data_IF_009372464651
#
_entry.id   IF_009372464651
#
_cell.length_a   1.000
_cell.length_b   1.000
_cell.length_c   1.000
_cell.angle_alpha   90.00
_cell.angle_beta   90.00
_cell.angle_gamma   90.00
#
_symmetry.space_group_name_H-M   'P 1'
#
loop_
_entity.id
_entity.type
_entity.pdbx_description
1 polymer ?
#
# COMPACT_ATOMS: atom_id res chain seq x y z
N UNK A 1 28.48 -15.21 6.67
CA UNK A 1 27.25 -14.00 6.20
C UNK A 1 26.72 -14.48 5.62
N UNK A 2 26.67 -14.78 3.96
CA UNK A 2 25.97 -15.19 3.36
C UNK A 2 24.66 -16.34 4.29
N UNK A 3 24.95 -17.52 4.10
CA UNK A 3 23.93 -18.45 5.24
C UNK A 3 23.12 -17.84 5.86
N UNK A 4 23.75 -17.01 6.63
CA UNK A 4 23.12 -16.61 8.26
C UNK A 4 21.85 -15.46 7.24
N UNK A 5 22.04 -14.68 6.57
CA UNK A 5 21.15 -14.05 6.07
C UNK A 5 20.18 -14.72 5.02
N UNK A 6 20.34 -15.39 4.50
CA UNK A 6 19.17 -16.60 3.40
C UNK A 6 18.58 -16.94 4.85
N UNK A 7 18.87 -17.53 5.69
CA UNK A 7 18.08 -18.20 6.29
C UNK A 7 17.31 -16.93 7.52
N UNK A 8 18.10 -15.93 8.19
CA UNK A 8 16.78 -15.02 8.62
C UNK A 8 16.05 -14.53 7.77
N UNK A 9 16.31 -13.90 6.45
CA UNK A 9 15.07 -14.15 5.56
C UNK A 9 13.71 -14.94 5.51
N UNK A 10 14.40 -16.37 5.50
CA UNK A 10 13.20 -17.12 5.60
C UNK A 10 12.70 -17.31 6.68
N UNK A 11 13.25 -16.96 7.49
CA UNK A 11 12.36 -16.80 9.07
C UNK A 11 11.57 -16.16 9.27
N UNK A 12 12.04 -14.55 8.84
CA UNK A 12 10.97 -13.51 8.50
C UNK A 12 10.15 -13.42 7.64
N UNK A 13 10.09 -14.35 6.12
CA UNK A 13 9.28 -14.73 5.49
C UNK A 13 8.31 -15.71 6.18
N UNK A 14 8.70 -17.02 6.96
CA UNK A 14 7.63 -17.51 7.38
C UNK A 14 6.94 -16.99 8.82
N UNK A 15 7.47 -15.70 9.55
CA UNK A 15 6.86 -15.51 10.87
C UNK A 15 5.97 -14.31 10.51
N UNK A 16 5.87 -14.27 9.26
CA UNK A 16 4.73 -13.10 8.80
C UNK A 16 3.18 -13.19 9.42
N UNK A 17 3.10 -14.69 9.12
CA UNK A 17 1.75 -15.18 9.96
C UNK A 17 1.68 -15.08 11.32
N UNK A 18 2.83 -14.53 11.96
CA UNK A 18 1.81 -14.06 13.44
C UNK A 18 1.85 -12.88 13.44
N UNK A 19 1.51 -11.84 12.58
CA UNK A 19 0.90 -10.53 11.93
C UNK A 19 -0.03 -11.09 11.32
N UNK A 20 -1.49 -11.08 12.24
CA UNK A 20 -2.38 -11.69 11.29
C UNK A 20 -3.15 -10.73 10.28
N UNK A 21 -2.81 -9.36 10.64
CA UNK A 21 -3.59 -8.11 9.99
C UNK A 21 -2.31 -7.91 8.67
N UNK A 22 -1.18 -8.18 8.63
CA UNK A 22 -0.12 -8.38 7.57
C UNK A 22 -0.31 -9.56 6.81
N UNK A 23 -0.18 -10.66 7.34
CA UNK A 23 -0.88 -11.98 6.28
C UNK A 23 -1.86 -11.36 5.75
N UNK A 24 -2.99 -11.40 6.34
CA UNK A 24 -4.31 -11.38 5.38
C UNK A 24 -3.95 -10.04 4.64
N UNK A 25 -3.14 -8.87 4.06
CA UNK A 25 -3.23 -8.23 3.40
C UNK A 25 -2.17 -8.34 2.91
N UNK A 26 -1.05 -9.71 2.54
CA UNK A 26 -0.38 -10.16 1.76
C UNK A 26 -1.15 -11.42 0.94
N UNK A 27 -1.75 -11.83 1.91
CA UNK A 27 -2.61 -13.06 1.13
C UNK A 27 -3.81 -12.39 0.11
N UNK A 28 -3.92 -11.46 0.36
CA UNK A 28 -5.35 -11.03 -0.58
C UNK A 28 -4.40 -10.21 -1.72
N UNK A 29 -3.60 -9.24 -1.48
CA UNK A 29 -2.93 -8.88 -2.51
C UNK A 29 -2.13 -10.29 -3.38
N UNK A 30 -1.72 -11.02 -2.94
CA UNK A 30 -0.89 -12.52 -3.99
C UNK A 30 -2.62 -12.80 -4.73
N UNK A 31 -3.52 -13.06 -4.20
CA UNK A 31 -4.76 -13.51 -4.80
C UNK A 31 -5.17 -12.73 -5.88
N UNK A 32 -5.01 -11.39 -5.56
CA UNK A 32 -5.54 -10.27 -6.47
C UNK A 32 -4.82 -9.75 -7.65
N UNK A 33 -3.36 -9.95 -7.40
CA UNK A 33 -2.29 -10.18 -8.48
C UNK A 33 -1.91 -11.05 -8.35
N UNK A 34 -2.67 -12.11 -8.44
CA UNK A 34 -2.19 -13.52 -9.05
C UNK A 34 -1.13 -13.48 -10.61
N UNK A 35 -1.39 -13.06 -11.32
CA UNK A 35 -1.17 -13.18 -13.07
C UNK A 35 0.11 -11.70 -13.01
N UNK A 36 0.57 -11.20 -11.91
CA UNK A 36 1.64 -10.32 -11.92
C UNK A 36 2.58 -10.81 -11.12
N UNK A 37 4.04 -10.24 -10.94
CA UNK A 37 5.02 -10.23 -10.21
C UNK A 37 4.91 -9.83 -9.01
N UNK A 38 4.09 -9.14 -8.83
CA UNK A 38 3.61 -8.10 -7.60
C UNK A 38 2.60 -9.18 -6.73
N UNK A 39 2.23 -10.21 -6.89
CA UNK A 39 1.46 -11.08 -6.93
C UNK A 39 2.12 -12.32 -6.24
N UNK A 40 3.42 -12.59 -6.39
CA UNK A 40 4.31 -13.66 -5.83
C UNK A 40 3.95 -14.58 -4.76
N UNK A 41 3.42 -15.21 -4.15
CA UNK A 41 3.25 -15.56 -3.34
C UNK A 41 4.37 -16.54 -2.49
N UNK A 42 3.99 -16.41 -0.82
CA UNK A 42 5.20 -16.52 -0.28
C UNK A 42 6.15 -17.69 -0.59
N UNK A 43 5.62 -19.00 -0.74
CA UNK A 43 6.24 -19.90 -1.01
C UNK A 43 7.14 -19.66 -2.47
N UNK A 44 6.55 -18.92 -3.32
CA UNK A 44 7.20 -19.02 -4.64
C UNK A 44 9.08 -18.15 -4.18
N UNK A 45 8.44 -17.06 -3.28
CA UNK A 45 9.57 -16.23 -2.51
C UNK A 45 10.41 -16.88 -1.83
N UNK A 46 10.31 -18.01 -1.08
CA UNK A 46 11.13 -18.91 -0.08
C UNK A 46 11.47 -20.07 -0.50
N UNK A 47 11.28 -20.58 -2.08
CA UNK A 47 11.73 -21.22 -2.96
C UNK A 47 13.13 -20.28 -3.80
N UNK A 48 12.66 -19.10 -4.50
CA UNK A 48 13.60 -18.59 -4.92
C UNK A 48 15.03 -17.40 -3.56
N UNK A 49 14.60 -17.66 -2.72
CA UNK A 49 15.85 -17.29 -1.55
C UNK A 49 16.34 -18.71 -1.36
N UNK A 50 15.83 -20.14 -1.51
CA UNK A 50 16.65 -20.60 -1.47
C UNK A 50 18.01 -20.83 -2.12
N UNK A 51 17.40 -20.76 -3.98
CA UNK A 51 18.35 -20.57 -5.42
C UNK A 51 19.02 -19.57 -5.24
N UNK A 52 19.24 -18.64 -4.18
CA UNK A 52 20.30 -17.51 -4.23
C UNK A 52 21.76 -17.99 -3.79
N UNK A 53 23.05 -17.74 -4.53
CA UNK A 53 24.17 -17.82 -4.33
C UNK A 53 25.32 -17.08 -4.62
N UNK A 54 25.57 -16.67 -3.54
CA UNK A 54 27.16 -15.73 -3.34
C UNK A 54 27.57 -14.84 -4.94
N UNK A 55 27.43 -15.64 -6.10
CA UNK A 55 27.76 -15.37 -7.55
C UNK A 55 26.53 -14.84 -8.12
N UNK A 56 25.56 -15.09 -7.79
CA UNK A 56 24.29 -14.31 -8.56
C UNK A 56 23.51 -13.58 -7.15
N UNK A 57 23.59 -13.51 -5.87
CA UNK A 57 23.72 -11.97 -5.57
C UNK A 57 24.84 -10.97 -5.89
N UNK A 58 26.23 -11.33 -5.53
CA UNK A 58 26.89 -10.19 -6.57
C UNK A 58 26.43 -9.75 -7.86
N UNK A 59 25.93 -10.96 -8.96
CA UNK A 59 25.49 -10.45 -10.28
C UNK A 59 24.54 -9.49 -10.18
N UNK A 60 23.25 -9.29 -9.42
CA UNK A 60 22.38 -9.07 -9.04
C UNK A 60 22.77 -7.53 -8.39
N UNK A 61 23.61 -7.43 -7.67
CA UNK A 61 24.01 -5.89 -7.27
C UNK A 61 24.81 -5.49 -8.10
N UNK A 62 25.78 -5.92 -9.27
CA UNK A 62 26.36 -5.21 -10.11
C UNK A 62 25.44 -4.90 -11.43
N UNK A 63 24.50 -5.63 -11.57
CA UNK A 63 23.04 -5.14 -12.51
C UNK A 63 22.30 -4.28 -12.10
N UNK A 64 22.27 -4.32 -10.70
CA UNK A 64 21.07 -2.91 -10.44
C UNK A 64 22.43 -1.44 -10.16
N UNK A 65 23.57 -1.70 -9.88
CA UNK A 65 24.60 -0.27 -9.72
C UNK A 65 24.36 0.20 -11.57
N UNK A 66 24.37 -1.00 -12.74
CA UNK A 66 24.12 -0.62 -14.00
C UNK A 66 22.99 -0.18 -14.56
N UNK A 67 22.00 -0.47 -14.14
CA UNK A 67 20.87 -0.62 -14.38
C UNK A 67 19.48 0.03 -14.13
N UNK A 68 20.09 0.05 -13.03
CA UNK A 68 18.64 0.13 -11.72
C UNK A 68 18.36 2.07 -11.62
N UNK A 69 17.26 2.59 -11.97
CA UNK A 69 16.89 4.18 -11.33
C UNK A 69 18.10 4.29 -9.68
N UNK A 70 18.83 5.08 -9.40
CA UNK A 70 19.23 5.72 -7.97
C UNK A 70 19.34 6.79 -8.00
N UNK A 71 18.12 7.04 -7.03
CA UNK A 71 18.01 8.02 -6.17
C UNK A 71 18.76 8.54 -5.03
N UNK A 72 19.35 9.07 -4.77
CA UNK A 72 20.34 10.06 -3.57
C UNK A 72 19.94 11.01 -2.66
N UNK A 73 19.23 10.58 -1.98
CA UNK A 73 18.77 12.34 -1.17
C UNK A 73 20.21 12.65 0.33
N UNK A 74 20.42 13.86 -0.09
CA UNK A 74 21.33 14.18 0.91
C UNK A 74 20.67 15.44 1.63
N UNK A 75 20.11 15.55 2.81
CA UNK A 75 19.49 16.71 3.61
C UNK A 75 20.36 16.73 5.07
N UNK A 76 20.81 18.34 4.91
CA UNK A 76 21.59 18.22 5.56
C UNK A 76 22.46 19.74 5.53
N UNK A 77 23.64 20.18 6.41
CA UNK A 77 24.44 21.82 5.92
C UNK A 77 25.80 20.97 4.94
N UNK A 78 25.18 20.80 3.83
CA UNK A 78 26.65 20.16 2.72
C UNK A 78 26.17 20.61 1.75
N UNK A 79 27.04 20.78 1.33
CA UNK A 79 27.49 21.46 -0.38
C UNK A 79 26.83 20.61 -1.54
N UNK A 80 25.95 21.32 -2.58
CA UNK A 80 25.63 20.09 -3.92
C UNK A 80 26.83 19.99 -4.28
N UNK A 81 28.35 20.69 -4.54
CA UNK A 81 29.18 20.13 -5.29
C UNK A 81 30.32 18.96 -4.47
N UNK A 82 29.87 19.35 -3.00
CA UNK A 82 31.06 18.16 -2.55
C UNK A 82 29.78 16.98 -2.62
N UNK A 83 28.73 16.72 -2.53
CA UNK A 83 27.92 15.89 -2.94
C UNK A 83 28.20 15.06 -4.41
N UNK A 84 28.02 15.69 -5.10
CA UNK A 84 28.49 15.77 -6.51
C UNK A 84 29.47 14.63 -6.51
N UNK A 85 30.37 15.75 -5.91
CA UNK A 85 32.08 15.11 -5.95
C UNK A 85 32.21 13.43 -5.72
N UNK A 86 31.73 13.63 -4.10
CA UNK A 86 31.68 12.41 -3.48
C UNK A 86 30.82 11.14 -3.91
N UNK A 87 30.05 11.45 -5.14
CA UNK A 87 28.94 10.33 -5.62
C UNK A 87 29.83 9.80 -6.87
N UNK A 88 30.47 10.97 -7.63
CA UNK A 88 31.19 10.54 -8.88
C UNK A 88 32.52 9.50 -8.10
N UNK A 89 32.96 10.09 -7.50
CA UNK A 89 33.89 9.27 -6.67
C UNK A 89 33.81 7.46 -6.54
N UNK A 90 32.34 7.61 -5.44
CA UNK A 90 31.75 6.39 -5.54
C UNK A 90 30.86 5.84 -6.41
N UNK A 91 31.17 6.45 -7.54
CA UNK A 91 30.52 5.54 -8.36
C UNK A 91 31.73 5.70 -9.57
N UNK A 92 32.87 5.62 -9.50
CA UNK A 92 33.95 5.59 -10.11
C UNK A 92 34.34 4.03 -10.74
N UNK A 93 34.09 3.36 -10.23
CA UNK A 93 34.18 1.58 -10.79
C UNK A 93 33.13 0.97 -11.74
N UNK A 94 31.94 1.40 -11.30
CA UNK A 94 30.69 1.49 -12.42
C UNK A 94 30.32 0.98 -13.53
N UNK A 95 31.32 2.09 -14.23
CA UNK A 95 31.65 1.96 -15.72
C UNK A 95 30.29 2.84 -16.18
N UNK A 96 30.37 3.05 -17.41
CA UNK A 96 28.96 3.37 -18.05
C UNK A 96 27.41 2.56 -17.55
N UNK A 97 26.50 3.61 -17.11
CA UNK A 97 25.37 3.62 -16.86
C UNK A 97 24.24 2.97 -17.91
N UNK A 98 23.20 2.33 -18.02
CA UNK A 98 22.18 2.06 -18.94
C UNK A 98 21.04 2.15 -17.96
N UNK A 99 20.56 3.23 -17.21
CA UNK A 99 19.28 2.66 -16.57
C UNK A 99 17.78 2.71 -17.51
N UNK A 100 17.28 1.77 -16.55
CA UNK A 100 16.04 1.52 -17.43
C UNK A 100 14.81 1.61 -16.00
N UNK A 101 13.57 2.18 -17.25
CA UNK A 101 12.44 1.88 -16.05
C UNK A 101 11.70 0.86 -15.89
N UNK A 102 11.39 0.10 -14.70
CA UNK A 102 10.74 -1.40 -14.91
C UNK A 102 9.22 -0.62 -15.35
N UNK A 103 8.29 -1.43 -15.98
CA UNK A 103 7.18 -1.47 -16.78
C UNK A 103 6.64 -1.84 -15.27
N UNK A 104 5.26 -1.07 -14.71
CA UNK A 104 4.74 -1.53 -13.72
C UNK A 104 3.28 -1.89 -14.67
N UNK A 105 2.38 -2.97 -14.35
CA UNK A 105 1.57 -3.44 -14.92
C UNK A 105 0.35 -2.62 -13.92
N UNK A 106 -0.54 -2.02 -14.81
CA UNK A 106 -1.56 -1.52 -13.95
C UNK A 106 -3.07 -2.62 -14.61
N UNK A 107 -3.94 -2.96 -14.02
CA UNK A 107 -5.17 -3.46 -13.78
C UNK A 107 -6.28 -2.24 -13.55
N UNK A 108 -6.55 -1.73 -14.33
CA UNK A 108 -7.41 -1.10 -14.49
C UNK A 108 -9.05 -1.15 -13.55
N UNK A 109 -9.70 -2.45 -14.15
CA UNK A 109 -10.60 -2.81 -13.43
C UNK A 109 -10.99 -4.28 -13.03
N UNK A 110 -11.62 -4.85 -12.23
CA UNK A 110 -11.67 -6.25 -12.19
C UNK A 110 -12.69 -6.59 -12.85
N UNK A 111 -11.99 -8.01 -13.39
CA UNK A 111 -12.82 -8.76 -14.70
C UNK A 111 -13.88 -9.58 -13.62
N UNK A 112 -13.50 -10.37 -12.68
CA UNK A 112 -14.33 -11.23 -11.57
C UNK A 112 -14.43 -10.95 -10.42
N UNK A 113 -15.10 -11.17 -9.79
CA UNK A 113 -15.18 -11.26 -7.98
C UNK A 113 -14.20 -12.30 -7.84
N UNK A 114 -13.16 -12.01 -7.02
CA UNK A 114 -12.63 -13.74 -6.45
C UNK A 114 -12.98 -13.54 -4.94
N UNK A 115 -13.14 -14.59 -4.55
CA UNK A 115 -13.97 -14.46 -2.62
C UNK A 115 -12.67 -15.47 -2.43
N UNK A 116 -11.99 -15.67 -1.11
CA UNK A 116 -11.34 -16.41 -0.80
C UNK A 116 -10.95 -16.55 1.08
N UNK A 117 -11.46 -17.46 1.72
CA UNK A 117 -11.53 -17.82 3.09
C UNK A 117 -10.33 -18.86 3.24
N UNK A 118 -9.85 -18.54 4.19
CA UNK A 118 -8.69 -19.23 4.93
C UNK A 118 -9.05 -18.93 6.35
N UNK A 119 -9.00 -20.54 7.22
CA UNK A 119 -9.11 -20.78 8.94
C UNK A 119 -7.87 -20.57 9.54
N UNK A 120 -7.60 -19.88 10.71
CA UNK A 120 -6.60 -20.03 11.79
C UNK A 120 -6.84 -19.69 12.93
N UNK A 121 -6.53 -20.50 13.77
CA UNK A 121 -7.03 -20.58 15.43
C UNK A 121 -6.60 -18.85 15.67
N UNK A 122 -7.51 -17.92 15.82
CA UNK A 122 -7.42 -16.86 16.27
C UNK A 122 -8.75 -16.35 16.93
N UNK A 123 -8.62 -15.18 17.89
CA UNK A 123 -10.01 -14.85 18.67
C UNK A 123 -11.20 -13.70 17.16
N UNK A 124 -9.91 -12.93 16.51
CA UNK A 124 -10.91 -11.99 15.86
C UNK A 124 -10.27 -12.01 14.17
N UNK A 125 -11.80 -12.50 13.52
CA UNK A 125 -11.19 -12.48 11.97
C UNK A 125 -10.75 -11.24 11.38
N UNK A 126 -10.00 -11.24 9.98
CA UNK A 126 -9.37 -10.07 9.66
C UNK A 126 -9.88 -10.43 8.01
N UNK A 127 -11.12 -9.78 7.67
CA UNK A 127 -11.69 -9.13 5.93
C UNK A 127 -10.73 -8.41 5.19
N UNK A 128 -9.92 -8.31 4.50
CA UNK A 128 -9.35 -7.75 3.49
C UNK A 128 -10.10 -7.20 1.96
N UNK A 129 -10.97 -6.49 1.73
CA UNK A 129 -10.94 -6.24 0.69
C UNK A 129 -10.27 -5.20 -0.53
N UNK A 130 -9.90 -5.77 -1.92
CA UNK A 130 -8.84 -5.09 -2.93
C UNK A 130 -10.02 -4.63 -4.07
N UNK A 131 -9.55 -3.00 -4.30
CA UNK A 131 -10.41 -2.72 -5.24
C UNK A 131 -9.36 -2.23 -6.44
N UNK A 132 -10.21 -2.25 -7.79
CA UNK A 132 -9.14 -1.97 -9.19
C UNK A 132 -9.94 -0.82 -8.72
N UNK A 133 -8.48 0.79 -9.17
CA UNK A 133 -8.72 1.79 -9.34
C UNK A 133 -8.84 2.67 -10.18
N UNK A 134 -8.97 2.18 -11.84
CA UNK A 134 -9.36 2.63 -12.86
C UNK A 134 -7.75 3.69 -13.48
N UNK A 135 -6.69 3.23 -12.28
CA UNK A 135 -5.45 3.59 -12.55
C UNK A 135 -4.46 3.33 -13.89
N UNK A 136 -3.93 4.05 -14.84
CA UNK A 136 -3.21 3.76 -15.81
C UNK A 136 -1.69 4.15 -15.88
N UNK A 137 -0.87 4.39 -16.36
CA UNK A 137 0.34 5.23 -16.90
C UNK A 137 -0.05 6.46 -17.56
N UNK A 138 -1.42 6.77 -17.82
CA UNK A 138 -1.33 7.93 -18.40
C UNK A 138 -2.18 8.87 -17.49
N UNK A 139 -2.67 8.26 -16.35
CA UNK A 139 -4.48 8.94 -15.73
C UNK A 139 -3.21 8.80 -14.31
N UNK A 140 -2.36 9.68 -13.78
CA UNK A 140 -1.49 9.41 -12.33
C UNK A 140 -2.83 10.87 -11.97
N UNK A 141 -3.79 10.78 -11.58
CA UNK A 141 -4.53 11.53 -10.44
C UNK A 141 -4.41 11.14 -8.68
N UNK A 142 -3.55 10.98 -8.35
CA UNK A 142 -2.65 10.47 -7.00
C UNK A 142 -3.60 11.44 -6.39
N UNK A 143 -3.49 13.13 -6.06
CA UNK A 143 -4.07 13.67 -5.46
C UNK A 143 -5.99 13.27 -4.90
N UNK A 144 -6.76 13.39 -5.82
CA UNK A 144 -7.87 13.03 -5.98
C UNK A 144 -8.14 11.51 -4.97
N UNK A 145 -7.20 10.59 -5.78
CA UNK A 145 -7.34 9.37 -4.67
C UNK A 145 -7.10 9.45 -3.69
N UNK A 146 -5.91 10.20 -3.35
CA UNK A 146 -5.41 9.58 -2.19
C UNK A 146 -6.49 10.95 -1.37
N UNK A 147 -7.25 11.99 -1.73
CA UNK A 147 -8.37 12.79 -0.28
C UNK A 147 -9.41 11.17 -0.70
N UNK A 148 -9.81 10.89 -1.74
CA UNK A 148 -10.77 10.10 -2.14
C UNK A 148 -10.57 8.78 -0.87
N UNK A 149 -9.57 8.25 -0.74
CA UNK A 149 -9.25 7.24 -0.03
C UNK A 149 -9.39 7.66 1.54
N UNK A 150 -8.93 8.96 1.86
CA UNK A 150 -9.05 9.55 2.72
C UNK A 150 -10.33 9.64 3.67
N UNK A 151 -11.24 10.76 2.65
CA UNK A 151 -12.89 10.34 3.04
C UNK A 151 -13.02 9.11 3.64
N UNK A 152 -13.09 8.23 2.69
CA UNK A 152 -13.50 6.97 2.39
C UNK A 152 -12.85 5.99 3.41
N UNK A 153 -12.26 6.14 3.90
CA UNK A 153 -11.13 5.27 5.38
C UNK A 153 -10.27 5.43 5.92
N UNK A 154 -9.64 6.74 5.81
CA UNK A 154 -8.19 6.93 6.22
C UNK A 154 -8.30 7.38 7.73
N UNK A 155 -8.94 7.57 8.59
CA UNK A 155 -9.00 8.61 9.92
C UNK A 155 -10.40 8.42 10.62
N UNK A 156 -10.39 8.96 11.95
CA UNK A 156 -11.36 8.63 12.86
C UNK A 156 -12.15 9.49 11.91
N UNK A 157 -12.41 10.67 11.23
CA UNK A 157 -13.51 11.36 10.79
C UNK A 157 -14.28 10.45 9.32
N UNK A 158 -13.41 9.36 8.98
CA UNK A 158 -13.69 8.75 7.91
C UNK A 158 -14.76 8.09 7.56
N UNK A 159 -15.77 7.70 6.61
CA UNK A 159 -17.41 7.66 6.83
C UNK A 159 -17.33 5.72 6.87
N UNK A 160 -15.84 5.17 6.74
CA UNK A 160 -15.76 3.79 7.04
C UNK A 160 -15.71 3.76 9.11
N UNK A 161 -14.83 4.55 9.56
CA UNK A 161 -14.94 4.65 11.05
C UNK A 161 -16.14 4.92 11.54
N UNK A 162 -17.00 6.09 11.00
CA UNK A 162 -17.95 6.47 11.85
C UNK A 162 -18.90 5.52 11.82
N UNK A 163 -19.65 4.66 10.13
CA UNK A 163 -20.58 3.78 9.89
C UNK A 163 -20.12 2.59 10.65
N UNK A 164 -18.98 2.21 9.88
CA UNK A 164 -18.95 0.57 10.24
C UNK A 164 -19.13 0.20 11.53
N UNK A 165 -17.37 0.96 12.08
CA UNK A 165 -16.87 0.73 13.46
C UNK A 165 -17.87 1.45 14.61
N UNK A 166 -18.21 2.88 14.02
CA UNK A 166 -18.88 3.66 15.56
C UNK A 166 -20.35 3.33 15.91
N UNK A 167 -20.84 3.60 14.29
CA UNK A 167 -22.35 3.83 14.28
C UNK A 167 -22.86 1.89 14.37
N UNK A 168 -22.89 1.48 13.41
CA UNK A 168 -22.82 -0.12 13.66
C UNK A 168 -22.31 -1.04 14.62
N UNK A 169 -21.45 -1.10 15.26
CA UNK A 169 -20.23 -1.87 15.60
C UNK A 169 -19.92 -2.75 15.20
N UNK A 170 -19.91 -3.19 14.10
CA UNK A 170 -19.92 -4.55 13.41
C UNK A 170 -18.16 -4.59 13.18
N UNK A 171 -17.10 -3.95 13.75
CA UNK A 171 -15.81 -4.07 13.73
C UNK A 171 -15.04 -3.39 14.87
N UNK A 172 -13.86 -4.10 14.73
CA UNK A 172 -13.13 -2.99 15.89
C UNK A 172 -12.39 -2.44 15.33
N UNK A 173 -11.82 -2.11 13.39
CA UNK A 173 -10.78 -1.37 13.19
C UNK A 173 -12.05 -1.26 11.53
N UNK A 174 -11.91 -0.19 10.97
CA UNK A 174 -12.24 -0.69 9.70
C UNK A 174 -11.49 0.83 8.84
N UNK A 175 -10.44 0.61 7.87
CA UNK A 175 -9.62 1.65 7.37
C UNK A 175 -9.13 1.48 5.66
N UNK A 176 -9.19 2.39 5.49
CA UNK A 176 -8.88 2.08 3.67
C UNK A 176 -7.69 2.89 3.28
N UNK A 177 -6.49 2.05 2.35
CA UNK A 177 -5.54 2.71 1.72
C UNK A 177 -5.44 2.36 0.55
N UNK A 178 -4.45 3.60 0.03
CA UNK A 178 -4.27 3.69 -1.46
C UNK A 178 -2.79 2.91 -1.54
N UNK A 179 -2.57 2.10 -2.84
CA UNK A 179 -1.33 1.48 -3.33
C UNK A 179 -0.63 2.51 -4.18
N UNK A 180 -0.41 3.92 -4.22
CA UNK A 180 0.06 4.25 -5.35
C UNK A 180 0.24 3.78 -6.73
N UNK A 181 1.51 2.77 -6.38
CA UNK A 181 1.91 2.60 -7.03
C UNK A 181 1.73 0.93 -8.29
N UNK A 182 0.53 1.09 -7.56
CA UNK A 182 -0.48 -0.52 -8.41
C UNK A 182 -1.77 0.26 -8.98
N UNK A 183 -2.29 1.69 -8.35
CA UNK A 183 -3.80 2.01 -8.26
C UNK A 183 -4.38 1.12 -7.55
N UNK A 184 -4.25 0.31 -6.43
CA UNK A 184 -5.10 -0.50 -5.80
C UNK A 184 -5.25 0.45 -4.71
N UNK A 185 -6.52 0.33 -3.87
CA UNK A 185 -7.46 0.51 -3.00
C UNK A 185 -7.53 -0.74 -2.36
N UNK A 186 -7.11 -0.61 -0.71
CA UNK A 186 -6.94 -1.88 -0.13
C UNK A 186 -8.07 -1.28 1.50
N UNK A 187 -9.19 -1.76 1.88
CA UNK A 187 -9.91 -1.78 3.12
C UNK A 187 -9.70 -2.79 4.09
N UNK A 188 -9.39 -2.51 5.37
CA UNK A 188 -8.84 -3.47 6.16
C UNK A 188 -10.18 -3.56 7.27
N UNK A 189 -10.60 -4.53 7.91
CA UNK A 189 -10.87 -4.78 9.04
C UNK A 189 -11.37 -5.83 9.80
N UNK A 190 -11.07 -5.50 11.26
CA UNK A 190 -10.88 -7.17 12.05
C UNK A 190 -12.77 -6.92 12.65
N UNK A 191 -12.82 -8.22 12.55
CA UNK A 191 -14.75 -8.65 12.60
C UNK A 191 -14.65 -9.81 13.45
N UNK A 192 -15.79 -9.83 14.00
CA UNK A 192 -16.57 -10.85 14.31
C UNK A 192 -17.18 -12.26 12.83
N UNK A 193 -16.50 -13.45 13.26
CA UNK A 193 -16.87 -13.90 11.71
C UNK A 193 -18.24 -14.04 11.12
N UNK A 194 -19.07 -13.57 11.57
CA UNK A 194 -20.48 -13.61 11.33
C UNK A 194 -20.69 -12.28 10.73
N UNK A 195 -20.17 -11.26 11.18
CA UNK A 195 -20.25 -10.08 10.83
C UNK A 195 -20.21 -9.71 9.39
N UNK A 196 -19.35 -10.83 8.51
CA UNK A 196 -18.61 -10.62 6.99
C UNK A 196 -19.69 -10.12 6.41
N UNK A 197 -21.15 -10.57 6.45
CA UNK A 197 -22.10 -9.73 5.38
C UNK A 197 -22.79 -8.13 5.58
N UNK A 198 -22.13 -8.76 6.51
CA UNK A 198 -23.12 -6.88 6.76
C UNK A 198 -21.69 -5.77 7.18
N UNK A 199 -20.69 -6.42 7.27
CA UNK A 199 -19.23 -5.79 7.20
C UNK A 199 -19.06 -5.39 5.36
N UNK A 200 -19.47 -5.74 4.61
CA UNK A 200 -19.40 -6.07 3.11
C UNK A 200 -20.50 -4.87 2.68
N UNK A 201 -21.73 -5.57 3.21
CA UNK A 201 -23.05 -4.53 2.64
C UNK A 201 -22.70 -3.26 2.93
N UNK A 202 -22.36 -2.98 4.27
CA UNK A 202 -22.15 -1.48 5.18
C UNK A 202 -21.15 -0.86 3.98
N UNK A 203 -19.78 -1.51 3.75
CA UNK A 203 -18.57 -0.81 2.60
C UNK A 203 -18.96 -0.54 1.55
N UNK A 204 -19.98 -1.37 0.92
CA UNK A 204 -20.61 -0.98 -0.30
C UNK A 204 -21.49 -0.04 -0.61
N UNK A 205 -22.12 0.16 0.31
CA UNK A 205 -23.15 1.15 0.69
C UNK A 205 -22.28 2.55 0.68
N UNK A 206 -21.14 2.57 1.64
CA UNK A 206 -20.73 3.33 2.03
C UNK A 206 -19.90 3.72 0.66
N UNK A 207 -19.30 3.23 -0.32
CA UNK A 207 -19.16 3.15 -1.52
C UNK A 207 -19.94 3.96 -2.61
N UNK A 208 -20.96 3.48 -2.23
CA UNK A 208 -22.61 4.34 -2.99
C UNK A 208 -22.41 5.65 -2.54
N UNK A 209 -22.41 6.17 -1.87
CA UNK A 209 -22.48 7.23 -1.17
C UNK A 209 -21.51 8.02 -1.87
N UNK A 210 -20.44 7.34 -1.84
CA UNK A 210 -19.10 8.12 -2.19
C UNK A 210 -19.05 8.38 -3.79
N UNK A 211 -19.65 7.24 -4.57
CA UNK A 211 -20.02 7.24 -6.12
C UNK A 211 -20.78 8.43 -6.82
N UNK A 212 -22.09 8.35 -5.43
CA UNK A 212 -22.77 9.41 -5.31
C UNK A 212 -22.63 10.89 -5.19
N UNK A 213 -21.44 11.34 -5.05
CA UNK A 213 -21.34 12.41 -3.99
C UNK A 213 -22.13 13.24 -2.73
N UNK A 214 -22.58 12.07 -2.09
CA UNK A 214 -23.40 12.15 -0.86
C UNK A 214 -22.58 12.38 0.27
N UNK A 215 -20.92 12.39 -0.11
CA UNK A 215 -20.68 12.48 1.46
C UNK A 215 -20.57 14.18 1.81
N UNK A 216 -20.13 14.48 2.58
CA UNK A 216 -20.52 15.97 3.53
C UNK A 216 -19.53 16.70 3.14
N UNK A 217 -19.52 18.48 3.00
CA UNK A 217 -18.83 19.21 2.91
C UNK A 217 -17.30 19.06 4.49
N UNK A 218 -18.13 18.69 5.41
CA UNK A 218 -17.56 18.66 6.45
C UNK A 218 -16.23 17.32 6.61
N UNK A 219 -16.85 16.14 5.99
CA UNK A 219 -15.75 15.21 5.92
C UNK A 219 -14.86 15.62 4.63
N UNK A 220 -15.39 15.82 3.96
CA UNK A 220 -14.34 16.22 2.96
C UNK A 220 -12.76 17.29 3.12
N UNK A 221 -13.38 18.78 3.77
CA UNK A 221 -12.41 19.40 4.20
C UNK A 221 -11.85 18.78 5.44
N UNK A 222 -12.22 18.18 6.12
CA UNK A 222 -11.10 17.34 7.23
C UNK A 222 -10.38 16.35 6.77
N UNK A 223 -10.80 15.77 5.53
CA UNK A 223 -9.20 14.80 4.82
C UNK A 223 -8.44 15.66 4.50
N UNK A 224 -9.34 16.89 3.44
CA UNK A 224 -7.71 17.95 2.65
C UNK A 224 -7.29 17.86 4.16
N UNK A 225 -7.73 18.77 4.84
CA UNK A 225 -6.74 19.37 6.08
C UNK A 225 -5.61 18.38 6.40
N UNK A 226 -6.20 17.28 6.90
CA UNK A 226 -5.66 16.29 7.88
C UNK A 226 -4.19 15.83 6.81
N UNK A 227 -4.68 15.30 5.24
CA UNK A 227 -3.19 15.49 4.67
C UNK A 227 -2.84 16.11 4.36
N UNK A 228 -3.09 17.59 3.90
CA UNK A 228 -1.75 19.32 3.77
C UNK A 228 -1.05 19.28 5.36
N UNK A 229 -2.04 19.00 6.46
CA UNK A 229 -1.15 18.85 8.09
C UNK A 229 0.29 17.87 8.20
N UNK A 230 -0.42 16.25 7.65
CA UNK A 230 0.41 15.74 7.81
C UNK A 230 1.90 15.78 6.18
N UNK A 231 1.63 16.60 5.29
CA UNK A 231 2.42 16.62 4.33
C UNK A 231 3.71 18.09 5.04
N UNK A 232 2.91 19.07 5.23
CA UNK A 232 3.59 20.04 6.03
C UNK A 232 4.53 19.85 6.92
N UNK A 233 4.20 19.01 8.38
CA UNK A 233 5.45 18.08 8.69
C UNK A 233 6.05 17.14 7.88
N UNK A 234 6.91 17.07 6.92
CA UNK A 234 7.61 16.74 6.25
C UNK A 234 8.52 17.44 6.44
N UNK A 235 8.54 19.15 6.61
CA UNK A 235 9.21 19.88 6.64
C UNK A 235 9.95 20.24 8.19
N UNK A 236 9.55 18.81 9.24
CA UNK A 236 10.16 19.74 10.65
C UNK A 236 11.20 18.80 11.01
N UNK A 237 11.55 17.64 9.55
CA UNK A 237 12.70 17.17 10.61
C UNK A 237 13.65 16.51 8.94
N UNK A 238 14.96 16.65 9.28
CA UNK A 238 15.80 16.06 7.78
C UNK A 238 14.74 14.03 7.74
N UNK A 239 14.95 13.44 8.65
CA UNK A 239 14.62 12.36 8.35
C UNK A 239 13.08 11.81 7.44
N UNK A 240 12.25 13.22 8.21
CA UNK A 240 10.93 13.07 7.57
C UNK A 240 11.24 13.80 6.07
N UNK A 241 11.85 14.10 5.75
CA UNK A 241 12.64 15.10 4.06
C UNK A 241 12.92 13.75 3.51
N UNK A 242 13.43 13.16 4.16
CA UNK A 242 14.61 11.71 3.51
C UNK A 242 13.11 10.89 2.97
N UNK A 243 12.79 10.39 4.31
CA UNK A 243 11.58 9.65 3.61
C UNK A 243 10.33 10.05 2.20
N UNK A 244 9.96 11.51 2.43
CA UNK A 244 9.14 11.69 1.58
C UNK A 244 9.74 12.02 0.45
N UNK A 245 10.92 12.20 -0.20
CA UNK A 245 11.84 12.47 -1.47
C UNK A 245 11.75 11.08 -1.59
N UNK A 246 11.99 9.76 -1.23
CA UNK A 246 12.82 8.72 -0.89
C UNK A 246 11.43 8.02 -1.70
N UNK A 247 9.80 8.41 -1.38
CA UNK A 247 8.98 8.14 -2.03
C UNK A 247 8.77 8.42 -3.67
N UNK A 248 9.53 9.34 -4.07
CA UNK A 248 9.63 10.02 -5.24
C UNK A 248 10.18 9.47 -6.62
N UNK A 249 10.87 8.29 -6.38
CA UNK A 249 11.79 7.55 -7.46
C UNK A 249 12.02 7.81 -8.32
N UNK A 250 10.65 7.56 -9.60
CA UNK A 250 10.40 8.00 -10.95
C UNK A 250 9.17 9.42 -10.50
N UNK A 251 9.43 10.00 -12.23
CA UNK A 251 8.66 11.21 -12.15
C UNK A 251 9.01 12.31 -11.89
N UNK A 252 8.42 13.51 -11.81
CA UNK A 252 9.14 14.93 -11.49
C UNK A 252 9.23 14.77 -10.04
N UNK A 253 10.03 15.34 -8.96
CA UNK A 253 10.35 15.62 -7.61
C UNK A 253 9.35 16.93 -7.54
N UNK A 254 8.35 16.57 -6.33
CA UNK A 254 7.15 17.37 -6.33
C UNK A 254 7.80 18.28 -4.48
N UNK A 255 7.46 19.13 -4.24
CA UNK A 255 8.09 19.49 -2.89
C UNK A 255 6.63 19.15 -1.89
N UNK A 256 7.01 19.12 -1.06
CA UNK A 256 6.00 18.72 0.28
C UNK A 256 4.57 20.29 0.01
N UNK A 257 5.18 21.53 -0.10
CA UNK A 257 4.63 22.87 -0.40
C UNK A 257 3.31 22.32 -1.77
N UNK A 258 4.67 22.11 -3.01
CA UNK A 258 3.57 21.57 -4.32
C UNK A 258 2.80 21.01 -3.91
N UNK A 259 2.69 19.54 -3.25
CA UNK A 259 2.02 18.90 -3.03
C UNK A 259 0.59 19.07 -2.01
N UNK A 260 1.23 19.94 -1.48
CA UNK A 260 -0.40 20.48 -0.31
C UNK A 260 -1.49 21.46 -1.26
N UNK A 261 -0.18 22.12 -2.37
CA UNK A 261 -1.41 22.89 -3.53
C UNK A 261 -2.01 22.01 -4.45
N UNK A 262 -1.13 21.24 -4.56
CA UNK A 262 -2.23 20.37 -5.26
C UNK A 262 -3.51 19.18 -4.83
N UNK A 263 -3.08 19.00 -3.03
CA UNK A 263 -4.29 18.47 -2.87
C UNK A 263 -5.21 19.91 -2.29
N UNK A 264 -5.30 20.67 -2.32
CA UNK A 264 -6.32 22.52 -1.87
C UNK A 264 -6.71 22.21 -3.32
N UNK A 265 -6.37 21.94 -4.26
CA UNK A 265 -6.96 22.01 -6.15
C UNK A 265 -7.92 20.98 -6.21
N UNK A 266 -8.15 19.86 -5.71
CA UNK A 266 -8.93 18.39 -5.79
C UNK A 266 -10.52 19.10 -5.23
N UNK A 267 -11.46 18.71 -6.31
CA UNK A 267 -12.76 19.10 -5.86
C UNK A 267 -13.84 17.92 -5.26
N UNK A 268 -14.80 18.16 -5.20
CA UNK A 268 -15.72 17.11 -4.79
C UNK A 268 -15.55 16.50 -6.08
N UNK A 269 -16.36 16.61 -6.89
CA UNK A 269 -16.29 16.16 -8.35
C UNK A 269 -15.06 15.34 -8.66
N UNK A 270 -14.00 15.69 -8.56
CA UNK A 270 -12.32 14.72 -8.50
C UNK A 270 -12.60 13.32 -7.50
N UNK A 271 -13.10 13.77 -6.58
CA UNK A 271 -13.34 12.38 -5.35
C UNK A 271 -14.39 11.77 -5.74
N UNK A 272 -15.20 12.48 -6.09
CA UNK A 272 -16.71 11.15 -6.63
C UNK A 272 -16.24 10.71 -8.18
N UNK A 273 -15.64 11.26 -9.02
CA UNK A 273 -14.90 10.93 -9.90
C UNK A 273 -14.06 9.37 -9.74
N UNK A 274 -13.24 9.85 -8.67
CA UNK A 274 -12.34 8.42 -8.46
C UNK A 274 -13.21 7.33 -7.79
N UNK A 275 -13.80 7.81 -7.08
CA UNK A 275 -14.39 6.64 -6.36
C UNK A 275 -15.80 6.07 -7.26
N UNK A 276 -16.06 6.57 -8.45
CA UNK A 276 -16.45 5.94 -9.59
C UNK A 276 -16.01 5.08 -10.47
N UNK A 277 -14.28 5.05 -10.21
CA UNK A 277 -13.85 4.23 -11.06
C UNK A 277 -13.40 3.25 -10.29
N UNK A 278 -13.75 2.82 -9.01
CA UNK A 278 -13.58 1.28 -8.21
C UNK A 278 -14.48 0.64 -8.94
N UNK A 279 -13.89 -0.55 -8.61
CA UNK A 279 -14.49 -2.13 -8.33
C UNK A 279 -13.65 -2.59 -7.76
N UNK A 280 -14.61 -3.13 -6.88
CA UNK A 280 -14.25 -4.38 -6.41
C UNK A 280 -13.84 -5.60 -6.76
N UNK A 281 -12.40 -6.28 -6.60
CA UNK A 281 -11.44 -7.16 -6.96
C UNK A 281 -11.52 -8.53 -6.26
N UNK A 282 -11.59 -8.44 -5.46
CA UNK A 282 -11.22 -9.37 -4.28
C UNK A 282 -11.58 -9.73 -3.12
N UNK A 283 -11.98 -10.30 -2.54
CA UNK A 283 -12.49 -10.43 -1.06
C UNK A 283 -11.48 -11.60 -0.58
N UNK A 284 -11.06 -10.92 0.28
CA UNK A 284 -9.79 -12.26 1.23
C UNK A 284 -10.50 -12.17 2.92
N UNK A 285 -10.92 -13.68 3.72
CA UNK A 285 -10.95 -13.37 4.77
C UNK A 285 -10.21 -14.14 5.64
N UNK A 286 -9.07 -13.92 6.27
CA UNK A 286 -8.80 -14.26 7.57
C UNK A 286 -9.95 -14.90 8.51
N UNK A 287 -10.69 -15.91 7.96
CA UNK A 287 -11.52 -16.37 9.58
C UNK A 287 -10.92 -17.18 10.68
N UNK A 288 -11.23 -16.63 11.95
CA UNK A 288 -10.73 -17.26 13.21
C UNK A 288 -11.86 -18.47 13.69
N UNK A 289 -10.78 -19.40 14.36
CA UNK A 289 -11.65 -20.46 14.40
C UNK A 289 -11.38 -20.74 16.37
N UNK A 290 -12.11 -20.94 16.93
CA UNK A 290 -12.20 -21.15 18.78
C UNK A 290 -10.96 -22.05 18.65
N UNK A 291 -10.51 -22.10 19.74
CA UNK A 291 -9.27 -22.93 19.78
C UNK A 291 -10.31 -24.71 19.99
N UNK A 292 -10.45 -25.63 19.81
CA UNK A 292 -10.94 -27.01 20.22
C UNK A 292 -10.68 -27.09 21.84
N UNK A 293 -11.39 -26.66 22.60
CA UNK A 293 -11.47 -26.99 24.23
C UNK A 293 -11.77 -28.50 24.19
N UNK A 294 -10.24 -28.96 24.02
CA UNK A 294 -10.34 -30.43 24.20
C UNK A 294 -9.22 -31.31 23.86
N UNK A 295 -7.87 -31.12 24.06
CA UNK A 295 -7.00 -32.30 24.37
C UNK A 295 -5.70 -32.41 24.94
N UNK A 296 -6.78 -31.87 26.52
CA UNK A 296 -5.59 -32.41 27.93
C UNK A 296 -5.80 -34.02 28.24
N UNK A 297 -6.36 -35.10 27.53
CA UNK A 297 -6.01 -36.52 28.22
C UNK A 297 -4.24 -36.93 28.28
#
# INVERSE_FOLDING_TARGET
MYKRQIRLTAEDIEGEINDKRSYAMTRMLETMCADEIYGLTKNEILENVKKVTPQSLLAAWKFMLKNGIIQLNAIGNISEDDCKKKLREAFSDVGERTPYEPETVFVEEAEDLTELTEELTMNQSKLVLGFRGGMTDENDDFYSRRIMTDVFGGGPYSRLFMNVREKLSLCYYCSARLIRGKGIIVIQSGIEKENRQKVLDEINRQLDIMKNGEFSDEDFEASKKAICDAYRSFNDTPDALDIYYGTQLTGDIVTPDEAIENFLAVTRDDVKKTACALSLDTVYMLAGTDKEDGADE
#
